data_IF_671209517140
#
_entry.id   IF_671209517140
#
_cell.length_a   1.000
_cell.length_b   1.000
_cell.length_c   1.000
_cell.angle_alpha   90.00
_cell.angle_beta   90.00
_cell.angle_gamma   90.00
#
_symmetry.space_group_name_H-M   'P 1'
#
loop_
_entity.id
_entity.type
_entity.pdbx_description
1 polymer ?
#
# COMPACT_ATOMS: atom_id res chain seq x y z
N UNK A 1 4.51 5.16 -82.40
CA UNK A 1 4.15 4.33 -81.25
C UNK A 1 4.78 4.93 -79.47
N UNK A 2 5.24 6.29 -79.92
CA UNK A 2 5.98 6.93 -78.59
C UNK A 2 5.40 7.77 -77.80
N UNK A 3 3.79 7.67 -77.99
CA UNK A 3 2.53 8.33 -77.49
C UNK A 3 1.87 7.69 -76.22
N UNK A 4 1.72 6.60 -76.65
CA UNK A 4 1.03 5.26 -75.64
C UNK A 4 2.05 5.37 -74.44
N UNK A 5 3.42 5.61 -74.15
CA UNK A 5 4.11 5.22 -73.22
C UNK A 5 4.02 6.09 -72.41
N UNK A 6 4.07 7.54 -72.61
CA UNK A 6 3.87 8.94 -72.19
C UNK A 6 2.94 8.95 -70.82
N UNK A 7 1.36 8.31 -72.00
CA UNK A 7 0.33 8.37 -70.93
C UNK A 7 -0.08 7.51 -70.23
N UNK A 8 0.64 6.24 -70.49
CA UNK A 8 0.81 5.59 -69.54
C UNK A 8 1.68 5.29 -68.13
N UNK A 9 2.66 6.05 -68.48
CA UNK A 9 3.53 6.37 -67.44
C UNK A 9 3.13 7.62 -66.46
N UNK A 10 2.51 8.81 -67.18
CA UNK A 10 1.18 9.68 -66.35
C UNK A 10 0.29 9.45 -65.24
N UNK A 11 -0.68 8.15 -65.60
CA UNK A 11 -1.37 7.31 -65.48
C UNK A 11 -1.01 6.70 -63.75
N UNK A 12 0.02 6.02 -64.35
CA UNK A 12 0.71 5.44 -63.21
C UNK A 12 1.20 6.30 -61.85
N UNK A 13 1.86 7.24 -62.53
CA UNK A 13 2.03 8.37 -61.41
C UNK A 13 1.24 9.00 -60.50
N UNK A 14 -0.19 9.23 -61.39
CA UNK A 14 -1.18 9.72 -60.26
C UNK A 14 -2.09 8.31 -59.38
N UNK A 15 -1.85 7.52 -60.16
CA UNK A 15 -2.40 6.20 -58.78
C UNK A 15 -1.43 5.74 -57.62
N UNK A 16 0.02 6.12 -57.92
CA UNK A 16 1.38 6.26 -57.13
C UNK A 16 0.78 7.19 -56.04
N UNK A 17 0.69 8.68 -56.30
CA UNK A 17 0.00 9.79 -55.51
C UNK A 17 -0.53 9.73 -54.77
N UNK A 18 -2.33 9.17 -55.39
CA UNK A 18 -3.11 8.97 -54.98
C UNK A 18 -2.75 7.81 -53.76
N UNK A 19 -2.58 7.01 -53.77
CA UNK A 19 -2.31 5.70 -52.78
C UNK A 19 -1.06 6.30 -51.72
N UNK A 20 -0.82 7.38 -51.56
CA UNK A 20 0.38 7.74 -50.54
C UNK A 20 -0.67 9.00 -49.45
N UNK A 21 -1.91 9.46 -50.02
CA UNK A 21 -2.55 10.26 -49.33
C UNK A 21 -3.74 9.59 -48.76
N UNK A 22 -3.62 7.91 -48.85
CA UNK A 22 -4.72 7.28 -48.61
C UNK A 22 -4.34 6.43 -46.88
N UNK A 23 -2.69 6.04 -47.27
CA UNK A 23 -1.75 5.87 -46.27
C UNK A 23 -1.54 6.52 -44.76
N UNK A 24 -1.91 8.09 -44.92
CA UNK A 24 -2.20 8.80 -44.20
C UNK A 24 -3.68 8.71 -43.40
N UNK A 25 -4.43 7.46 -42.97
CA UNK A 25 -5.57 7.57 -42.52
C UNK A 25 -5.60 7.08 -41.57
N UNK A 26 -4.35 6.13 -40.99
CA UNK A 26 -4.47 5.35 -39.85
C UNK A 26 -5.34 6.13 -38.72
N UNK A 27 -6.08 5.22 -38.92
CA UNK A 27 -7.90 4.75 -37.78
C UNK A 27 -6.63 5.39 -36.34
N UNK A 28 -6.91 6.96 -35.78
CA UNK A 28 -6.25 7.22 -34.60
C UNK A 28 -7.39 6.23 -33.92
N UNK A 29 -6.88 4.81 -33.31
CA UNK A 29 -7.26 4.19 -32.60
C UNK A 29 -7.39 5.30 -31.09
N UNK A 30 -8.57 5.37 -31.06
CA UNK A 30 -8.95 6.30 -29.55
C UNK A 30 -8.39 5.33 -28.83
N UNK A 31 -7.40 5.79 -28.18
CA UNK A 31 -6.50 5.25 -26.88
C UNK A 31 -7.24 5.95 -25.70
N UNK A 32 -7.68 5.31 -24.67
CA UNK A 32 -7.83 6.31 -23.45
C UNK A 32 -7.38 7.38 -23.01
N UNK A 33 -7.79 8.13 -23.55
CA UNK A 33 -7.39 9.57 -23.27
C UNK A 33 -7.02 9.87 -22.12
N UNK A 34 -6.11 9.75 -21.74
CA UNK A 34 -4.98 10.02 -19.73
C UNK A 34 -5.73 11.32 -19.57
N UNK A 35 -6.29 11.60 -18.75
CA UNK A 35 -6.49 13.16 -18.39
C UNK A 35 -6.52 12.96 -16.78
N UNK A 36 -6.60 13.97 -15.90
CA UNK A 36 -6.69 14.04 -14.45
C UNK A 36 -7.79 13.07 -13.68
N UNK A 37 -8.88 13.05 -14.80
CA UNK A 37 -10.44 12.33 -14.80
C UNK A 37 -10.72 11.28 -15.19
N UNK A 38 -9.83 10.67 -16.10
CA UNK A 38 -9.94 9.41 -16.96
C UNK A 38 -8.63 9.08 -17.71
N UNK A 39 -9.11 7.96 -17.73
CA UNK A 39 -7.67 6.68 -17.89
C UNK A 39 -7.60 5.41 -16.92
N UNK A 40 -5.99 4.85 -17.30
CA UNK A 40 -6.12 3.80 -16.33
C UNK A 40 -4.75 3.65 -15.80
N UNK A 41 -4.95 3.99 -14.03
CA UNK A 41 -3.41 4.12 -13.83
C UNK A 41 -3.06 2.59 -13.04
N UNK A 42 -2.29 2.44 -12.80
CA UNK A 42 -1.80 1.47 -11.73
C UNK A 42 -0.59 1.97 -10.02
N UNK A 43 -1.01 1.83 -9.48
CA UNK A 43 -0.66 2.57 -8.25
C UNK A 43 0.13 1.46 -7.39
N UNK A 44 0.80 1.53 -6.82
CA UNK A 44 1.57 0.91 -5.34
C UNK A 44 1.36 1.65 -3.91
N UNK A 45 0.77 1.27 -3.26
CA UNK A 45 -0.07 1.67 -1.51
C UNK A 45 0.94 0.51 -0.51
N UNK A 46 1.25 1.13 0.52
CA UNK A 46 1.27 0.65 1.50
C UNK A 46 0.10 -0.50 1.84
N UNK A 47 0.48 -1.63 2.10
CA UNK A 47 -0.70 -2.59 2.73
C UNK A 47 -1.20 -2.27 3.84
N UNK A 48 -0.89 -1.24 4.73
CA UNK A 48 -1.23 -0.78 5.66
C UNK A 48 -2.59 0.41 5.86
N UNK A 49 -2.84 0.96 4.25
CA UNK A 49 -3.53 1.61 3.97
C UNK A 49 -4.83 1.28 2.93
N UNK A 50 -4.55 -0.14 3.03
CA UNK A 50 -5.86 -1.24 2.08
C UNK A 50 -7.02 -0.38 2.20
N UNK A 51 -7.71 -0.82 3.67
CA UNK A 51 -8.71 -0.16 4.07
C UNK A 51 -9.25 1.28 3.57
N UNK A 52 -8.78 2.10 3.37
CA UNK A 52 -8.89 3.85 3.31
C UNK A 52 -8.17 3.83 2.08
N UNK A 53 -7.47 3.44 1.42
CA UNK A 53 -7.22 3.40 -0.32
C UNK A 53 -8.46 2.55 -0.77
N UNK A 54 -9.36 1.95 -0.72
CA UNK A 54 -10.31 1.01 -1.36
C UNK A 54 -11.32 1.97 -1.38
N UNK A 55 -11.52 2.72 -0.31
CA UNK A 55 -12.75 3.54 -0.06
C UNK A 55 -12.60 4.92 -0.95
N UNK A 56 -11.50 5.48 -0.98
CA UNK A 56 -10.63 6.77 -1.49
C UNK A 56 -11.13 6.35 -3.43
N UNK A 57 -10.69 5.64 -3.26
CA UNK A 57 -10.69 4.53 -5.22
C UNK A 57 -11.97 4.93 -5.65
N UNK A 58 -13.07 4.10 -4.80
CA UNK A 58 -14.23 3.83 -4.86
C UNK A 58 -15.11 4.95 -5.20
N UNK A 59 -15.03 6.40 -4.38
CA UNK A 59 -15.36 7.75 -4.12
C UNK A 59 -15.01 8.55 -5.75
N UNK A 60 -13.62 8.06 -6.12
CA UNK A 60 -13.18 8.91 -6.98
C UNK A 60 -13.45 8.63 -8.33
N UNK A 61 -13.22 6.75 -8.84
CA UNK A 61 -14.48 6.21 -9.83
C UNK A 61 -15.90 6.41 -9.72
N UNK A 62 -16.24 6.53 -8.94
CA UNK A 62 -17.80 7.16 -8.63
C UNK A 62 -17.87 8.08 -8.96
N UNK A 63 -16.83 9.60 -8.50
CA UNK A 63 -17.17 10.56 -9.01
C UNK A 63 -16.90 11.02 -10.68
N UNK A 64 -15.84 9.81 -11.31
CA UNK A 64 -15.11 10.08 -12.63
C UNK A 64 -15.40 8.60 -13.39
N UNK A 65 -16.38 8.45 -13.85
CA UNK A 65 -16.45 7.33 -13.92
C UNK A 65 -15.39 6.40 -15.18
N UNK A 66 -14.83 7.61 -16.05
CA UNK A 66 -14.02 7.23 -16.87
C UNK A 66 -12.60 6.75 -16.47
N UNK A 67 -12.15 7.45 -15.22
CA UNK A 67 -11.20 7.00 -14.43
C UNK A 67 -11.09 5.60 -14.10
N UNK A 68 -9.81 4.68 -13.77
CA UNK A 68 -9.89 3.42 -13.53
C UNK A 68 -8.01 3.47 -13.02
N UNK A 69 -8.45 3.12 -11.92
CA UNK A 69 -7.22 2.86 -10.79
C UNK A 69 -7.25 1.56 -10.31
N UNK A 70 -6.09 0.79 -10.81
CA UNK A 70 -5.36 -0.47 -10.18
C UNK A 70 -4.60 -0.57 -9.04
N UNK A 71 -4.59 -0.62 -7.74
CA UNK A 71 -4.16 -0.54 -6.82
C UNK A 71 -3.19 -2.04 -6.11
N UNK A 72 -2.32 -1.77 -6.39
CA UNK A 72 -1.20 -2.95 -6.17
C UNK A 72 -1.06 -2.72 -4.34
N UNK A 73 -1.17 -3.20 -3.13
CA UNK A 73 -0.76 -3.37 -2.10
C UNK A 73 0.31 -3.99 -1.44
N UNK A 74 1.10 -3.64 -1.09
CA UNK A 74 2.31 -4.65 -1.08
C UNK A 74 2.95 -3.56 0.29
N UNK A 75 4.09 -4.30 1.18
CA UNK A 75 4.96 -3.86 1.59
C UNK A 75 5.52 -2.44 1.05
N UNK A 76 5.94 -1.56 2.15
CA UNK A 76 6.55 -0.67 2.08
C UNK A 76 7.89 -0.73 1.21
N UNK A 77 8.44 -1.60 1.51
CA UNK A 77 9.67 -1.58 0.40
C UNK A 77 9.68 -2.29 -0.82
N UNK A 78 8.69 -2.74 -1.31
CA UNK A 78 8.21 -3.45 -2.57
C UNK A 78 7.26 -2.49 -2.78
N UNK A 79 6.42 -1.62 -2.31
CA UNK A 79 5.59 -0.36 -3.00
C UNK A 79 6.96 0.74 -3.40
N UNK A 80 7.89 0.89 -2.61
CA UNK A 80 9.26 1.76 -3.14
C UNK A 80 10.02 1.09 -4.02
N UNK A 81 10.14 -0.13 -4.74
CA UNK A 81 10.83 -0.69 -4.98
C UNK A 81 9.81 -0.65 -6.53
N UNK A 82 8.79 -1.16 -6.77
CA UNK A 82 7.84 -0.33 -7.49
C UNK A 82 7.89 0.93 -8.05
N UNK A 83 7.87 2.00 -7.65
CA UNK A 83 8.29 3.08 -7.93
C UNK A 83 9.33 3.19 -8.31
N UNK A 84 10.68 2.56 -8.19
CA UNK A 84 12.21 2.56 -8.54
C UNK A 84 12.33 2.27 -9.82
N UNK A 85 11.46 1.09 -10.07
CA UNK A 85 11.39 -0.10 -10.97
C UNK A 85 10.50 0.53 -12.42
N UNK A 86 10.30 1.68 -12.26
CA UNK A 86 9.23 2.61 -12.72
C UNK A 86 7.72 1.44 -13.21
N UNK A 87 7.27 0.79 -12.45
CA UNK A 87 6.64 -0.33 -12.42
C UNK A 87 4.64 0.44 -12.21
N UNK A 88 5.01 1.23 -11.62
CA UNK A 88 3.91 2.52 -11.17
C UNK A 88 4.54 3.66 -11.09
N UNK A 89 3.37 4.85 -11.51
CA UNK A 89 3.85 6.47 -11.15
C UNK A 89 3.27 6.96 -10.43
N UNK A 90 3.13 6.33 -9.25
CA UNK A 90 2.01 6.70 -7.94
C UNK A 90 2.21 5.61 -7.03
N UNK A 91 3.17 6.04 -6.06
CA UNK A 91 3.15 5.29 -4.50
C UNK A 91 2.67 5.56 -3.44
N UNK A 92 2.05 5.04 -2.40
CA UNK A 92 1.64 5.57 -1.29
C UNK A 92 2.05 4.69 0.21
N UNK A 93 3.47 5.45 0.54
CA UNK A 93 3.85 5.13 1.68
C UNK A 93 4.18 5.82 2.88
N UNK A 94 4.96 5.41 3.67
CA UNK A 94 4.68 5.61 5.00
C UNK A 94 6.49 7.24 5.82
N UNK A 95 6.83 6.77 4.65
CA UNK A 95 8.15 7.39 4.91
C UNK A 95 8.30 8.28 3.32
N UNK A 96 9.25 9.26 3.79
CA UNK A 96 9.91 9.91 2.47
C UNK A 96 11.19 8.76 1.54
N UNK A 97 11.34 9.25 0.74
CA UNK A 97 12.47 8.86 -0.22
C UNK A 97 13.65 8.89 0.13
N UNK A 98 14.61 8.10 0.45
CA UNK A 98 15.65 8.06 0.92
C UNK A 98 16.37 8.84 -0.32
N UNK A 99 17.75 9.31 0.33
CA UNK A 99 17.93 10.73 -0.59
C UNK A 99 18.90 9.49 -2.20
N UNK A 100 18.95 8.41 -1.43
CA UNK A 100 19.84 7.19 -2.58
C UNK A 100 18.98 6.70 -3.59
N UNK A 101 17.69 6.83 -3.06
CA UNK A 101 16.43 6.51 -3.87
C UNK A 101 15.79 7.69 -4.68
N UNK A 102 15.79 8.69 -4.11
CA UNK A 102 15.76 9.89 -5.27
C UNK A 102 16.89 10.10 -6.19
N UNK A 103 18.26 9.92 -5.89
CA UNK A 103 19.05 9.90 -7.12
C UNK A 103 19.04 8.95 -7.71
N UNK A 104 18.21 7.44 -7.26
CA UNK A 104 18.06 6.40 -8.10
C UNK A 104 17.43 7.13 -9.74
N UNK A 105 16.07 7.71 -9.14
CA UNK A 105 15.06 7.68 -10.17
C UNK A 105 15.86 9.14 -10.82
N UNK A 106 16.53 10.41 -10.71
CA UNK A 106 17.02 11.01 -11.15
C UNK A 106 17.58 10.76 -12.35
N UNK A 107 18.61 9.91 -12.22
CA UNK A 107 19.57 9.17 -12.93
C UNK A 107 18.82 8.78 -14.15
N UNK A 108 17.47 8.33 -14.02
CA UNK A 108 17.25 7.68 -14.93
C UNK A 108 16.32 9.12 -15.79
N UNK A 109 16.07 10.44 -15.17
CA UNK A 109 15.44 11.18 -15.42
C UNK A 109 14.28 11.51 -14.73
N UNK A 110 13.45 10.63 -14.36
CA UNK A 110 12.50 10.37 -13.18
C UNK A 110 12.56 11.38 -11.94
N UNK A 111 11.65 12.41 -11.67
CA UNK A 111 11.90 13.61 -10.98
C UNK A 111 10.51 13.00 -10.09
N UNK A 112 10.80 12.36 -8.64
CA UNK A 112 9.69 12.28 -8.34
C UNK A 112 9.44 13.84 -7.29
N UNK A 113 7.74 13.33 -7.08
CA UNK A 113 7.20 14.73 -5.95
C UNK A 113 6.39 13.83 -5.09
N UNK A 114 7.01 14.45 -3.64
CA UNK A 114 6.32 14.20 -2.66
C UNK A 114 5.24 15.09 -2.40
N UNK A 115 4.50 14.20 -1.63
CA UNK A 115 2.81 15.13 -1.21
C UNK A 115 2.65 14.60 0.26
N UNK A 116 2.81 15.14 1.22
CA UNK A 116 1.56 14.45 2.25
C UNK A 116 0.32 14.73 2.23
N UNK A 117 -0.47 13.80 2.47
CA UNK A 117 -2.17 13.84 2.34
C UNK A 117 -2.50 13.55 3.40
N UNK A 118 -1.85 12.60 4.71
CA UNK A 118 -2.17 12.42 5.97
C UNK A 118 -1.62 11.82 6.90
N UNK A 119 -1.87 11.64 8.05
CA UNK A 119 -1.16 11.41 9.11
C UNK A 119 -1.74 10.06 9.54
N UNK A 120 -1.37 8.53 10.00
CA UNK A 120 -1.74 7.87 10.27
C UNK A 120 -1.32 6.95 11.84
N UNK A 121 -1.41 6.16 11.91
CA UNK A 121 -1.34 5.70 13.11
C UNK A 121 -1.15 3.97 13.26
N UNK A 122 -0.06 3.79 13.90
CA UNK A 122 -0.55 2.47 14.59
C UNK A 122 -1.48 2.04 16.09
N UNK A 123 -1.90 0.45 15.56
CA UNK A 123 -2.56 0.46 16.54
C UNK A 123 -2.31 -1.15 17.52
N UNK A 124 -2.15 -0.54 18.50
CA UNK A 124 -2.40 -2.38 19.47
C UNK A 124 -3.73 -2.99 19.13
N UNK A 125 -3.79 -4.26 19.18
CA UNK A 125 -5.23 -4.50 19.17
C UNK A 125 -4.40 -6.44 20.46
N UNK A 126 -6.03 -6.54 20.67
CA UNK A 126 -5.60 -8.10 21.61
C UNK A 126 -7.24 -8.71 21.32
N UNK A 127 -7.29 -10.24 22.04
CA UNK A 127 -8.88 -10.76 21.94
C UNK A 127 -9.15 -10.32 23.30
N UNK A 128 -10.15 -10.60 22.45
CA UNK A 128 -11.61 -9.84 23.43
C UNK A 128 -11.80 -10.39 24.59
N UNK A 129 -11.08 -11.45 24.94
CA UNK A 129 -11.13 -11.96 26.26
C UNK A 129 -10.33 -11.64 27.11
N UNK A 130 -8.97 -11.07 26.69
CA UNK A 130 -7.92 -10.45 27.53
C UNK A 130 -8.67 -9.67 28.33
N UNK A 131 -8.60 -9.05 29.40
CA UNK A 131 -8.70 -8.08 30.24
C UNK A 131 -7.77 -6.73 29.95
N UNK A 132 -6.63 -7.26 29.81
CA UNK A 132 -5.41 -6.10 29.77
C UNK A 132 -5.77 -5.47 28.53
N UNK A 133 -6.22 -4.28 29.34
CA UNK A 133 -6.31 -3.22 27.82
C UNK A 133 -5.90 -1.81 27.52
N UNK A 134 -5.60 -1.53 28.43
CA UNK A 134 -4.65 -0.26 28.97
C UNK A 134 -2.75 -1.37 28.92
N UNK A 135 -2.34 -0.24 27.99
CA UNK A 135 -0.31 -0.11 28.31
C UNK A 135 0.40 0.86 27.80
N UNK A 136 1.47 1.33 28.81
CA UNK A 136 2.31 2.43 28.96
C UNK A 136 3.04 2.06 28.10
N UNK A 137 3.69 3.17 27.08
CA UNK A 137 4.92 3.44 26.06
C UNK A 137 6.56 2.71 26.60
N UNK A 138 6.44 2.41 28.12
CA UNK A 138 7.53 2.28 28.37
C UNK A 138 7.05 0.56 28.23
N UNK A 139 6.22 -0.04 28.46
CA UNK A 139 5.65 -1.75 28.94
C UNK A 139 5.91 -2.19 27.52
N UNK A 140 5.27 -0.75 26.68
CA UNK A 140 5.29 -1.42 25.19
C UNK A 140 6.32 -1.43 24.13
N UNK A 141 7.26 -0.90 25.38
CA UNK A 141 8.88 -0.98 24.42
C UNK A 141 9.34 -2.14 25.29
N UNK A 142 9.57 -2.39 26.34
CA UNK A 142 9.86 -4.08 26.76
C UNK A 142 9.65 -4.95 26.04
N UNK A 143 8.06 -5.00 26.13
CA UNK A 143 7.44 -6.20 25.09
C UNK A 143 7.95 -6.62 23.97
N UNK A 144 8.19 -5.21 22.77
CA UNK A 144 8.72 -5.28 21.71
C UNK A 144 10.38 -5.42 21.54
N UNK A 145 11.00 -5.02 22.78
CA UNK A 145 12.61 -5.24 22.36
C UNK A 145 12.92 -7.10 23.28
N UNK A 146 11.67 -7.27 23.83
CA UNK A 146 11.36 -8.91 24.27
C UNK A 146 12.24 -9.01 25.56
N UNK A 147 12.25 -7.91 26.49
CA UNK A 147 12.40 -7.46 28.16
C UNK A 147 11.46 -8.21 28.78
N UNK A 148 10.39 -8.19 28.38
CA UNK A 148 9.19 -8.72 28.93
C UNK A 148 8.55 -9.68 27.63
N UNK A 149 8.54 -10.88 28.41
CA UNK A 149 7.86 -12.34 27.66
C UNK A 149 6.51 -12.70 28.30
N UNK A 150 6.01 -12.28 29.35
CA UNK A 150 4.92 -12.78 30.08
C UNK A 150 4.07 -11.66 30.78
N UNK A 151 2.61 -11.85 30.56
CA UNK A 151 1.37 -11.07 30.79
C UNK A 151 1.30 -10.41 31.90
N UNK A 152 2.25 -11.99 32.84
CA UNK A 152 2.31 -11.55 34.82
C UNK A 152 3.37 -10.79 34.78
N UNK A 153 4.65 -10.32 34.38
CA UNK A 153 5.41 -8.96 34.28
C UNK A 153 5.11 -7.56 34.03
N UNK A 154 3.69 -7.54 32.94
CA UNK A 154 2.91 -6.57 33.00
C UNK A 154 1.72 -6.34 33.81
N UNK A 155 0.82 -7.11 33.92
CA UNK A 155 -0.13 -7.28 34.80
C UNK A 155 0.44 -8.11 35.74
N UNK A 156 0.39 -8.31 37.03
CA UNK A 156 0.75 -9.34 38.10
C UNK A 156 -0.53 -10.14 38.47
N UNK A 157 -1.71 -9.80 38.04
CA UNK A 157 -2.81 -10.91 38.58
C UNK A 157 -3.04 -11.56 36.80
N UNK A 158 -2.25 -10.90 35.53
CA UNK A 158 -2.82 -11.82 34.38
C UNK A 158 -2.18 -13.62 34.38
N UNK A 159 -3.23 -14.37 34.03
CA UNK A 159 -3.15 -15.70 33.80
C UNK A 159 -3.20 -15.99 32.74
N UNK A 160 -2.55 -14.99 31.60
CA UNK A 160 -2.80 -15.34 30.33
C UNK A 160 -0.92 -16.22 29.89
N UNK A 161 -0.36 -15.89 31.28
CA UNK A 161 1.29 -16.62 30.75
C UNK A 161 2.01 -16.30 29.31
N UNK A 162 2.55 -16.92 28.67
CA UNK A 162 3.52 -16.33 27.67
C UNK A 162 3.09 -15.56 26.81
N UNK A 163 3.48 -14.13 26.47
CA UNK A 163 3.11 -12.99 25.48
C UNK A 163 3.39 -13.33 24.15
N UNK A 164 2.54 -13.46 23.21
CA UNK A 164 2.71 -13.51 21.75
C UNK A 164 2.68 -12.01 21.00
N UNK A 165 3.93 -11.75 20.45
CA UNK A 165 3.67 -10.46 19.90
C UNK A 165 3.67 -11.18 18.02
N UNK A 166 3.01 -10.31 17.58
CA UNK A 166 2.48 -10.49 16.31
C UNK A 166 2.16 -9.08 15.56
N UNK A 167 3.26 -9.22 14.53
CA UNK A 167 2.65 -8.17 13.27
C UNK A 167 2.46 -8.75 11.50
N UNK A 168 2.64 -7.72 10.84
CA UNK A 168 1.96 -8.47 9.60
C UNK A 168 3.51 -9.09 9.05
N UNK A 169 4.21 -8.04 8.89
CA UNK A 169 5.73 -8.93 8.10
C UNK A 169 6.97 -8.29 8.26
N UNK A 170 8.16 -9.15 8.34
CA UNK A 170 9.35 -7.94 8.70
C UNK A 170 9.59 -6.50 7.79
N UNK A 171 9.07 -6.82 6.17
CA UNK A 171 9.25 -5.50 5.93
C UNK A 171 8.53 -4.60 5.96
N UNK A 172 7.37 -4.83 6.79
CA UNK A 172 5.75 -3.38 6.93
C UNK A 172 6.60 -2.42 7.69
N UNK A 173 5.71 -1.63 7.18
CA UNK A 173 5.67 -0.16 7.75
C UNK A 173 5.53 0.12 9.21
N UNK A 174 4.82 -0.90 9.54
CA UNK A 174 4.60 -1.24 10.85
C UNK A 174 5.70 -1.79 11.65
N UNK A 175 6.40 -2.58 11.37
CA UNK A 175 7.64 -2.86 12.05
C UNK A 175 8.72 -2.38 12.22
N UNK A 176 8.85 -1.28 11.05
CA UNK A 176 9.69 0.26 10.63
C UNK A 176 9.53 1.16 12.08
N UNK A 177 7.84 1.59 11.72
CA UNK A 177 7.70 2.54 12.87
C UNK A 177 7.92 1.82 14.16
N UNK A 178 7.86 0.88 14.74
CA UNK A 178 7.98 0.13 16.07
C UNK A 178 9.44 0.02 16.28
N UNK A 179 10.51 0.01 15.46
CA UNK A 179 12.09 -0.28 15.77
C UNK A 179 12.35 1.49 15.89
N UNK A 180 11.87 2.46 14.68
CA UNK A 180 12.67 3.62 14.40
C UNK A 180 11.73 4.55 15.69
N UNK A 181 10.54 4.70 15.89
CA UNK A 181 9.74 5.41 16.76
C UNK A 181 9.55 4.70 18.38
N UNK A 182 9.27 3.64 18.61
CA UNK A 182 9.05 3.01 19.65
C UNK A 182 10.09 2.66 20.29
N UNK A 183 11.12 1.64 19.80
CA UNK A 183 11.94 1.27 20.30
C UNK A 183 13.35 2.20 20.13
N UNK A 184 13.40 3.50 19.48
CA UNK A 184 14.51 4.54 19.17
C UNK A 184 15.31 3.62 18.40
N UNK A 185 14.88 2.68 17.46
CA UNK A 185 16.44 2.28 16.63
C UNK A 185 16.65 0.79 17.44
N UNK A 186 16.20 0.44 18.59
CA UNK A 186 16.62 -0.70 19.25
C UNK A 186 15.94 -2.21 18.36
N UNK A 187 16.23 -3.28 17.97
CA UNK A 187 15.86 -4.07 17.26
C UNK A 187 14.47 -4.78 18.19
N UNK A 188 13.79 -5.73 17.52
CA UNK A 188 12.55 -6.06 18.10
C UNK A 188 13.00 -7.49 18.33
N UNK A 189 12.33 -8.15 19.28
CA UNK A 189 12.27 -9.37 20.13
C UNK A 189 12.14 -10.61 18.79
N UNK A 190 13.27 -11.68 18.81
CA UNK A 190 13.41 -12.32 18.50
C UNK A 190 12.10 -13.48 18.05
N UNK A 191 11.48 -13.19 19.67
CA UNK A 191 10.49 -13.88 19.38
C UNK A 191 9.14 -13.55 18.92
N UNK A 192 9.41 -12.59 17.59
CA UNK A 192 8.28 -12.17 17.20
C UNK A 192 7.06 -13.12 15.91
N UNK A 193 5.93 -13.23 16.14
CA UNK A 193 5.26 -14.16 14.60
C UNK A 193 5.04 -12.99 14.49
N UNK A 194 5.31 -13.51 12.84
CA UNK A 194 4.90 -12.59 11.44
C UNK A 194 3.65 -13.60 11.08
N UNK A 195 3.32 -12.44 10.47
CA UNK A 195 1.88 -12.81 9.79
C UNK A 195 1.76 -12.36 7.97
N UNK A 196 1.21 -13.25 7.08
CA UNK A 196 1.29 -12.31 5.72
C UNK A 196 1.24 -10.81 5.65
N UNK A 197 -0.08 -10.73 6.65
CA UNK A 197 -0.96 -9.05 6.49
C UNK A 197 -1.72 -8.65 7.67
N UNK A 198 -2.04 -7.45 7.51
CA UNK A 198 -2.73 -6.60 8.55
C UNK A 198 -4.54 -7.57 8.66
N UNK A 199 -5.10 -8.09 7.65
CA UNK A 199 -5.93 -9.19 8.05
C UNK A 199 -5.90 -9.97 9.09
N UNK A 200 -4.70 -10.90 8.50
CA UNK A 200 -4.27 -12.41 9.25
C UNK A 200 -4.01 -12.45 10.75
N UNK A 201 -2.94 -10.96 10.87
CA UNK A 201 -2.71 -10.26 12.30
C UNK A 201 -4.21 -10.68 13.16
N UNK A 202 -5.01 -9.28 12.80
CA UNK A 202 -6.34 -9.62 13.32
C UNK A 202 -6.92 -11.16 13.71
N UNK A 203 -7.41 -11.67 12.55
CA UNK A 203 -7.50 -13.23 12.54
C UNK A 203 -6.85 -14.09 13.70
N UNK A 204 -5.41 -13.82 14.19
CA UNK A 204 -4.74 -14.91 14.94
C UNK A 204 -4.84 -13.72 16.26
N UNK A 205 -4.79 -12.67 16.42
CA UNK A 205 -5.47 -12.28 17.80
C UNK A 205 -6.76 -12.39 17.83
N UNK A 206 -7.89 -12.88 17.52
CA UNK A 206 -8.97 -13.50 17.82
C UNK A 206 -9.22 -14.77 18.19
N UNK A 207 -8.35 -15.50 17.84
CA UNK A 207 -8.42 -17.03 18.16
C UNK A 207 -7.15 -16.88 19.77
N UNK A 208 -5.79 -16.35 19.26
CA UNK A 208 -4.99 -16.55 20.49
C UNK A 208 -5.18 -15.33 21.92
N UNK A 209 -5.56 -15.43 22.89
CA UNK A 209 -6.01 -14.84 24.25
C UNK A 209 -4.87 -14.13 24.32
N UNK A 210 -3.61 -14.75 24.24
CA UNK A 210 -1.99 -14.01 24.99
C UNK A 210 -1.27 -13.31 24.18
N UNK A 211 -2.27 -13.35 22.79
CA UNK A 211 -1.71 -12.16 21.42
C UNK A 211 -1.83 -10.75 21.72
N UNK A 212 -0.67 -9.98 21.31
CA UNK A 212 -0.61 -8.63 20.95
C UNK A 212 -0.18 -8.38 19.63
N UNK A 213 -1.36 -7.66 18.91
CA UNK A 213 -0.99 -7.70 17.36
C UNK A 213 -0.76 -6.30 17.16
N UNK A 214 -0.04 -5.79 16.27
CA UNK A 214 0.68 -4.38 15.89
C UNK A 214 -0.28 -4.46 14.17
N UNK A 215 -0.93 -3.41 14.08
CA UNK A 215 -1.57 -3.11 12.53
C UNK A 215 -1.46 -1.81 12.58
N UNK A 216 -2.10 -1.33 11.36
CA UNK A 216 -2.56 0.03 10.69
C UNK A 216 -3.78 0.76 11.70
N UNK A 217 -4.05 1.84 12.15
CA UNK A 217 -5.00 2.02 12.69
C UNK A 217 -6.18 2.23 11.67
N UNK A 218 -5.85 2.30 10.37
CA UNK A 218 -7.05 2.09 9.34
C UNK A 218 -8.07 0.72 9.30
N UNK A 219 -6.96 -0.37 9.91
CA UNK A 219 -7.34 -1.75 9.73
C UNK A 219 -8.73 -1.47 11.17
N UNK A 220 -8.91 -1.04 11.99
CA UNK A 220 -9.75 -1.11 12.92
C UNK A 220 -11.08 -0.84 12.35
N UNK A 221 -11.58 -0.17 11.51
CA UNK A 221 -12.52 0.02 11.11
C UNK A 221 -13.35 0.99 11.86
N UNK A 222 -14.67 1.34 11.47
CA UNK A 222 -15.72 2.05 11.27
C UNK A 222 -16.66 1.43 12.37
N UNK A 223 -17.45 1.47 13.11
CA UNK A 223 -18.49 0.82 13.74
C UNK A 223 -19.87 1.07 12.96
N UNK A 224 -19.80 1.87 12.31
CA UNK A 224 -20.94 2.83 11.29
C UNK A 224 -20.92 2.04 9.70
N UNK A 225 -19.22 1.51 9.83
CA UNK A 225 -19.16 1.43 8.17
C UNK A 225 -20.05 -0.28 7.78
N UNK A 226 -20.84 -0.27 6.78
CA UNK A 226 -21.56 -1.34 6.32
C UNK A 226 -20.74 -2.01 5.30
N UNK A 227 -19.36 -1.67 4.96
CA UNK A 227 -18.66 -2.38 4.29
C UNK A 227 -17.53 -3.38 4.18
N UNK A 228 -17.98 -4.25 5.50
CA UNK A 228 -17.10 -5.36 5.67
C UNK A 228 -15.86 -4.68 6.13
N UNK A 229 -15.13 -3.35 6.38
CA UNK A 229 -14.02 -3.33 7.03
C UNK A 229 -14.10 -3.15 8.91
N UNK A 230 -15.02 -3.31 9.48
CA UNK A 230 -15.09 -3.25 10.78
C UNK A 230 -14.57 -4.28 11.18
N UNK A 231 -12.95 -4.95 11.70
CA UNK A 231 -12.82 -5.19 12.18
C UNK A 231 -12.96 -5.28 13.73
N UNK A 232 -13.72 -4.51 14.24
CA UNK A 232 -13.44 -4.31 16.05
C UNK A 232 -14.39 -5.11 16.96
N UNK A 233 -15.45 -6.09 15.69
CA UNK A 233 -15.96 -7.14 16.43
C UNK A 233 -15.47 -8.28 16.82
N UNK A 234 -14.41 -8.69 15.98
CA UNK A 234 -13.27 -9.81 16.78
C UNK A 234 -12.38 -9.18 17.49
N UNK A 235 -11.23 -8.19 18.05
CA UNK A 235 -10.37 -7.78 19.05
C UNK A 235 -11.24 -6.71 20.04
N UNK A 236 -10.27 -6.51 20.32
CA UNK A 236 -10.05 -5.34 21.20
C UNK A 236 -8.95 -4.27 21.25
N UNK A 237 -8.91 -2.92 20.83
CA UNK A 237 -7.97 -2.00 20.65
C UNK A 237 -7.22 -1.86 22.01
N UNK A 238 -6.35 -1.52 21.92
CA UNK A 238 -5.18 -1.00 23.28
C UNK A 238 -5.32 0.43 23.54
N UNK A 239 -5.65 1.20 24.76
CA UNK A 239 -5.39 1.81 24.82
C UNK A 239 -3.70 2.41 25.22
N UNK A 240 -2.85 3.40 25.38
CA UNK A 240 -1.72 3.70 25.72
C UNK A 240 -1.49 4.74 26.43
#
# INVERSE_FOLDING_TARGET
>A
MKIKRSFCLSVCAVFILAGIFAACNSSKKKGITETPTSGLIKISADQTFEPIMEQEIDVFEGLYPKANIIPVYADEVDVITSLLQDSVRLAVTTRRLSPKEVETLNARKLYPKEVKIATDGVALIVNKANPDTLITMDQLRRILTGEVTEWNQVYPESKLGKLQLVFDNPNSSTVRFAIDSICAGKPLSKNLNAQDNNENVIDYVSEVPNAIGVIGASWIGNKNDSTRLSFSDKITVMGI
#
